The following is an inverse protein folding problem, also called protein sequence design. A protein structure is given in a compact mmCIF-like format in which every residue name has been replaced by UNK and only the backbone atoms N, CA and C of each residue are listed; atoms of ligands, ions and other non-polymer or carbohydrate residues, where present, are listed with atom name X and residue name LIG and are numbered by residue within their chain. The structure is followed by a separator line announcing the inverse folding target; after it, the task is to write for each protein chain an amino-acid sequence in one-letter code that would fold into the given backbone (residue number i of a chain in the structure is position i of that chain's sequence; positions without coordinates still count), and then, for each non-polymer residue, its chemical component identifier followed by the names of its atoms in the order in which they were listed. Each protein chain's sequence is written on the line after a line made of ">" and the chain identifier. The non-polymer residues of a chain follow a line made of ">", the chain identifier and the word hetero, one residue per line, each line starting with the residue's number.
data_IF_140601897380
#
_entry.id   IF_140601897380
#
_cell.length_a   1.000
_cell.length_b   1.000
_cell.length_c   1.000
_cell.angle_alpha   90.00
_cell.angle_beta   90.00
_cell.angle_gamma   90.00
#
_symmetry.space_group_name_H-M   'P 1'
#
loop_
_entity.id
_entity.type
_entity.pdbx_description
1 polymer ?
#
# COMPACT_ATOMS: atom_id res chain seq x y z
N UNK A 1 -2.37 18.47 16.67
CA UNK A 1 -1.16 17.83 16.69
C UNK A 1 -0.03 18.42 15.37
N UNK A 2 0.46 19.55 16.08
CA UNK A 2 1.60 20.19 15.28
C UNK A 2 2.99 19.55 15.28
N UNK A 3 3.39 18.29 14.26
CA UNK A 3 4.50 18.21 14.08
C UNK A 3 5.40 18.89 13.19
N UNK A 4 6.68 19.03 13.73
CA UNK A 4 7.87 19.86 13.52
C UNK A 4 8.68 18.42 13.17
N UNK A 5 8.95 18.58 11.77
CA UNK A 5 9.96 17.43 11.14
C UNK A 5 11.38 18.82 10.73
N UNK A 6 12.16 18.33 11.31
CA UNK A 6 13.73 19.11 11.04
C UNK A 6 14.33 18.60 9.68
N UNK A 7 13.78 17.34 8.92
CA UNK A 7 14.89 17.01 8.06
C UNK A 7 14.12 17.60 6.74
N UNK A 8 13.06 18.15 6.42
CA UNK A 8 12.66 19.04 5.21
C UNK A 8 11.98 20.44 5.89
N UNK A 9 12.41 21.31 4.94
CA UNK A 9 11.70 22.38 5.68
C UNK A 9 10.48 22.99 5.01
N UNK A 10 9.73 22.15 4.82
CA UNK A 10 8.55 22.32 4.30
C UNK A 10 7.38 21.82 5.10
N UNK A 11 6.80 22.88 6.00
CA UNK A 11 5.45 22.75 7.21
C UNK A 11 4.48 22.26 6.40
N UNK A 12 4.20 20.91 6.86
CA UNK A 12 2.29 20.60 6.37
C UNK A 12 1.65 21.56 7.05
N UNK A 13 1.52 22.57 6.48
CA UNK A 13 0.28 23.30 7.05
C UNK A 13 -1.36 22.80 7.22
N UNK A 14 -2.17 22.60 7.74
CA UNK A 14 -2.93 21.76 7.73
C UNK A 14 -4.03 22.50 6.76
N UNK A 15 -5.21 22.11 5.69
CA UNK A 15 -5.69 23.02 4.76
C UNK A 15 -5.66 23.76 5.58
N UNK A 16 -6.49 23.80 6.56
CA UNK A 16 -7.35 24.76 7.61
C UNK A 16 -6.83 25.74 8.00
N UNK A 17 -5.35 25.82 7.78
CA UNK A 17 -4.46 26.79 8.27
C UNK A 17 -4.23 27.68 6.95
N UNK A 18 -4.16 27.45 6.19
CA UNK A 18 -3.73 27.77 4.52
C UNK A 18 -5.36 28.87 4.26
N UNK A 19 -6.37 28.02 4.49
CA UNK A 19 -7.54 29.01 4.48
C UNK A 19 -7.32 30.23 5.56
N UNK A 20 -7.25 29.98 6.83
CA UNK A 20 -7.03 31.00 8.19
C UNK A 20 -6.28 32.20 7.31
N UNK A 21 -4.94 31.61 7.13
CA UNK A 21 -3.84 32.75 6.70
C UNK A 21 -4.69 33.59 5.17
N UNK A 22 -5.36 32.78 4.45
CA UNK A 22 -6.17 33.65 3.32
C UNK A 22 -6.78 34.75 3.91
N UNK A 23 -8.04 34.44 4.53
CA UNK A 23 -8.70 35.34 5.46
C UNK A 23 -8.28 36.64 6.29
N UNK A 24 -7.04 36.21 7.11
CA UNK A 24 -6.59 37.27 7.41
C UNK A 24 -5.78 38.02 6.51
N UNK A 25 -4.80 37.58 5.38
CA UNK A 25 -4.68 38.63 4.56
C UNK A 25 -5.61 39.53 3.48
N UNK A 26 -6.72 38.64 3.27
CA UNK A 26 -7.56 39.60 2.58
C UNK A 26 -8.38 40.49 3.96
N UNK A 27 -8.32 40.21 5.28
CA UNK A 27 -9.31 41.44 6.18
C UNK A 27 -8.25 42.15 6.37
N UNK A 28 -7.02 42.08 6.23
CA UNK A 28 -5.87 43.02 6.26
C UNK A 28 -5.81 44.11 5.45
N UNK A 29 -5.98 43.76 3.99
CA UNK A 29 -5.62 44.36 2.87
C UNK A 29 -7.29 45.32 2.68
N UNK A 30 -8.33 45.00 2.87
CA UNK A 30 -10.01 45.59 3.19
C UNK A 30 -9.44 46.54 4.26
N UNK A 31 -8.70 46.31 5.51
CA UNK A 31 -8.47 46.91 6.30
C UNK A 31 -7.75 48.43 6.02
N UNK A 32 -6.35 48.00 5.12
CA UNK A 32 -5.34 49.46 4.55
C UNK A 32 -6.22 49.94 3.60
N UNK A 33 -7.04 49.29 2.68
CA UNK A 33 -7.68 50.08 1.47
C UNK A 33 -9.15 51.43 2.17
N UNK A 34 -8.81 50.89 3.25
CA UNK A 34 -10.37 51.94 4.26
C UNK A 34 -9.57 52.67 4.69
N UNK A 35 -8.01 53.05 5.31
CA UNK A 35 -6.97 53.96 5.61
C UNK A 35 -6.27 54.61 5.31
N UNK A 36 -6.29 54.70 3.53
CA UNK A 36 -5.03 55.35 3.12
C UNK A 36 -5.79 55.72 1.55
N UNK A 37 -5.27 56.99 1.64
CA UNK A 37 -5.32 57.92 0.30
C UNK A 37 -3.97 57.93 -0.07
N UNK A 38 -3.86 57.88 -1.65
CA UNK A 38 -2.59 57.36 -2.70
C UNK A 38 -1.78 56.81 -2.40
N UNK A 39 -1.72 55.94 -1.27
CA UNK A 39 -1.03 54.24 -1.26
C UNK A 39 -1.38 53.68 -1.28
N UNK A 40 -2.60 53.32 -2.19
CA UNK A 40 -3.70 52.25 -2.33
C UNK A 40 -3.05 51.32 -3.81
N UNK A 41 -2.67 51.55 -4.62
CA UNK A 41 -2.04 51.06 -5.81
C UNK A 41 -1.08 49.86 -4.84
N UNK A 42 -0.07 50.94 -4.65
CA UNK A 42 1.10 49.29 -3.76
C UNK A 42 0.46 48.45 -3.02
N UNK A 43 -0.42 49.04 -1.66
CA UNK A 43 -0.75 47.91 -1.50
C UNK A 43 -1.95 47.03 -1.42
N UNK A 44 -2.89 47.25 -2.87
CA UNK A 44 -3.75 46.55 -3.66
C UNK A 44 -3.03 45.20 -4.26
N UNK A 45 -1.40 45.64 -4.98
CA UNK A 45 -0.79 44.67 -6.01
C UNK A 45 -0.31 43.56 -5.00
N UNK A 46 0.32 44.11 -4.08
CA UNK A 46 0.85 43.45 -3.07
C UNK A 46 -0.18 42.29 -2.28
N UNK A 47 -1.90 42.57 -1.72
CA UNK A 47 -2.60 41.98 -1.44
C UNK A 47 -2.99 40.72 -2.77
N UNK A 48 -3.14 41.58 -3.68
CA UNK A 48 -3.39 40.52 -5.03
C UNK A 48 -2.60 39.64 -5.06
N UNK A 49 -1.40 39.97 -5.04
CA UNK A 49 -0.42 38.73 -5.09
C UNK A 49 0.11 37.75 -4.38
N UNK A 50 -0.16 37.94 -2.28
CA UNK A 50 -0.22 37.09 -1.85
C UNK A 50 -1.73 36.22 -1.77
N UNK A 51 -3.18 37.08 -2.23
CA UNK A 51 -4.15 36.32 -2.12
C UNK A 51 -3.75 35.15 -3.42
N UNK A 52 -2.99 35.46 -4.95
CA UNK A 52 -2.54 34.48 -5.95
C UNK A 52 -2.07 33.50 -5.35
N UNK A 53 -0.78 33.96 -4.56
CA UNK A 53 0.29 32.87 -3.96
C UNK A 53 -0.63 32.05 -3.04
N UNK A 54 -1.44 32.55 -2.42
CA UNK A 54 -2.54 31.48 -1.36
C UNK A 54 -3.19 30.99 -2.30
N UNK A 55 -3.69 31.18 -3.30
CA UNK A 55 -5.09 30.40 -4.06
C UNK A 55 -4.04 29.10 -4.80
N UNK A 56 -3.20 29.46 -5.16
CA UNK A 56 -2.41 28.38 -5.87
C UNK A 56 -1.77 27.61 -5.39
N UNK A 57 -1.30 27.97 -3.51
CA UNK A 57 -1.07 26.57 -2.62
C UNK A 57 -1.78 25.96 -2.29
N UNK A 58 -3.57 26.84 -2.02
CA UNK A 58 -4.31 25.85 -1.95
C UNK A 58 -4.75 24.66 -2.93
N UNK A 59 -5.19 25.28 -3.95
CA UNK A 59 -5.24 24.33 -5.14
C UNK A 59 -3.97 23.45 -5.21
N UNK A 60 -3.09 23.30 -5.21
CA UNK A 60 -2.28 22.30 -5.36
C UNK A 60 -2.11 21.25 -4.12
N UNK A 61 -2.12 21.80 -3.00
CA UNK A 61 -2.31 21.12 -1.83
C UNK A 61 -3.81 20.45 -1.83
N UNK A 62 -5.28 20.91 -2.15
CA UNK A 62 -5.89 20.19 -2.68
C UNK A 62 -5.75 18.85 -3.57
N UNK A 63 -5.43 19.35 -5.00
CA UNK A 63 -5.05 18.49 -5.72
C UNK A 63 -4.20 17.15 -5.33
N UNK A 64 -3.01 17.68 -4.95
CA UNK A 64 -2.76 16.61 -3.94
C UNK A 64 -2.98 15.70 -3.24
N UNK A 65 -3.93 16.14 -2.28
CA UNK A 65 -4.97 15.48 -1.10
C UNK A 65 -5.68 14.42 -1.78
N UNK A 66 -6.30 15.19 -2.78
CA UNK A 66 -7.21 14.10 -3.83
C UNK A 66 -6.87 12.93 -4.45
N UNK A 67 -5.32 13.50 -5.12
CA UNK A 67 -4.56 12.35 -5.91
C UNK A 67 -4.43 11.11 -4.82
N UNK A 68 -4.47 11.61 -3.31
CA UNK A 68 -3.70 10.29 -2.28
C UNK A 68 -5.08 10.05 -2.04
N UNK A 69 -6.08 10.04 -2.36
CA UNK A 69 -7.76 10.00 -2.16
C UNK A 69 -8.10 8.77 -2.92
N UNK A 70 -7.86 9.40 -4.22
CA UNK A 70 -8.23 8.22 -5.21
C UNK A 70 -7.16 7.14 -5.42
N UNK A 71 -6.28 6.97 -5.34
CA UNK A 71 -5.27 6.16 -5.31
C UNK A 71 -5.36 5.31 -4.21
N UNK A 72 -5.20 5.57 -3.20
CA UNK A 72 -5.97 4.81 -2.08
C UNK A 72 -7.03 4.25 -1.97
N UNK A 73 -7.88 4.86 -2.51
CA UNK A 73 -9.56 3.87 -2.99
C UNK A 73 -8.97 2.77 -4.51
N UNK A 74 -8.01 3.12 -4.86
CA UNK A 74 -7.62 1.93 -5.99
C UNK A 74 -7.49 1.04 -5.42
N UNK A 75 -6.60 1.45 -4.83
CA UNK A 75 -5.79 0.19 -3.87
C UNK A 75 -6.60 -0.76 -2.84
N UNK A 76 -7.51 0.05 -1.85
CA UNK A 76 -8.66 -0.68 -1.03
C UNK A 76 -9.44 -1.49 -2.41
N UNK A 77 -9.80 -1.15 -3.93
CA UNK A 77 -10.90 -1.95 -4.22
C UNK A 77 -9.61 -2.89 -4.90
N UNK A 78 -8.48 -2.71 -5.28
CA UNK A 78 -7.35 -4.39 -5.44
C UNK A 78 -7.58 -5.42 -4.50
N UNK A 79 -7.12 -4.91 -3.22
CA UNK A 79 -7.23 -5.79 -1.93
C UNK A 79 -8.87 -6.06 -1.77
N UNK A 80 -10.09 -5.79 -2.10
CA UNK A 80 -11.04 -6.10 -1.36
C UNK A 80 -11.79 -7.58 -2.81
N UNK A 81 -10.74 -6.97 -4.44
CA UNK A 81 -11.13 -8.16 -5.20
C UNK A 81 -10.20 -9.05 -5.25
N UNK A 82 -8.93 -9.09 -4.29
CA UNK A 82 -8.09 -10.05 -4.02
C UNK A 82 -9.20 -10.93 -2.57
N UNK A 83 -9.12 -10.34 -1.94
CA UNK A 83 -10.27 -10.84 -0.73
C UNK A 83 -11.40 -11.72 -1.17
N UNK A 84 -11.79 -10.91 -2.27
CA UNK A 84 -13.12 -11.60 -2.96
C UNK A 84 -12.95 -13.35 -3.52
N UNK A 85 -11.54 -12.96 -4.25
CA UNK A 85 -11.28 -14.41 -4.97
C UNK A 85 -11.01 -15.58 -3.59
N UNK A 86 -10.41 -14.98 -2.66
CA UNK A 86 -9.67 -16.17 -1.61
C UNK A 86 -11.32 -16.05 -0.90
N UNK A 87 -12.45 -15.59 -1.04
CA UNK A 87 -13.75 -15.97 0.49
C UNK A 87 -14.72 -16.48 -0.79
N UNK A 88 -14.42 -16.97 -1.55
CA UNK A 88 -15.70 -17.71 -2.71
C UNK A 88 -16.14 -18.98 -1.47
N UNK A 89 -16.98 -18.95 -1.23
CA UNK A 89 -17.26 -20.14 -0.51
C UNK A 89 -16.72 -21.72 -0.85
N UNK A 90 -16.36 -22.42 -0.07
CA UNK A 90 -15.29 -23.60 -0.31
C UNK A 90 -13.99 -23.51 -1.14
N UNK A 91 -13.95 -22.31 -1.13
CA UNK A 91 -12.26 -21.39 -1.59
C UNK A 91 -11.17 -22.41 -0.73
N UNK A 92 -9.80 -22.91 -1.41
CA UNK A 92 -8.90 -23.36 -0.44
C UNK A 92 -7.86 -22.19 -0.09
N UNK A 93 -8.32 -21.20 -0.84
CA UNK A 93 -7.33 -19.84 -0.79
C UNK A 93 -7.29 -19.47 0.13
N UNK A 94 -8.39 -19.39 1.73
CA UNK A 94 -8.73 -18.41 2.56
C UNK A 94 -7.81 -19.18 3.48
N UNK A 95 -6.95 -19.87 3.33
CA UNK A 95 -5.98 -20.54 4.41
C UNK A 95 -4.49 -20.09 4.21
N UNK A 96 -4.69 -19.01 2.95
CA UNK A 96 -3.57 -18.52 3.25
C UNK A 96 -3.49 -17.09 3.57
N UNK A 97 -4.76 -16.04 3.49
CA UNK A 97 -5.19 -14.83 4.49
C UNK A 97 -4.56 -15.10 6.22
N UNK A 98 -4.78 -16.05 6.20
CA UNK A 98 -5.02 -16.31 7.71
C UNK A 98 -5.75 -15.25 8.58
N UNK A 99 -7.35 -15.15 7.81
CA UNK A 99 -8.30 -14.07 8.42
C UNK A 99 -8.95 -14.89 8.55
N UNK A 100 -9.58 -15.76 7.68
CA UNK A 100 -10.72 -17.08 8.59
C UNK A 100 -10.24 -17.96 9.26
N UNK A 101 -11.18 -18.25 10.55
CA UNK A 101 -10.33 -19.38 11.16
C UNK A 101 -10.13 -20.76 10.40
N UNK A 102 -8.77 -20.63 10.69
CA UNK A 102 -8.10 -21.89 9.90
C UNK A 102 -8.19 -23.33 10.27
N UNK A 103 -8.75 -24.24 9.23
CA UNK A 103 -8.49 -25.38 9.72
C UNK A 103 -7.25 -25.90 9.86
N UNK A 104 -6.53 -26.66 10.60
CA UNK A 104 -5.45 -27.14 11.25
C UNK A 104 -4.21 -27.18 9.37
N UNK A 105 -3.45 -26.55 9.83
CA UNK A 105 -2.11 -26.77 8.54
C UNK A 105 -2.47 -28.03 7.81
N UNK A 106 -2.26 -29.40 8.28
CA UNK A 106 -2.70 -30.35 7.20
C UNK A 106 -3.80 -30.15 6.79
N UNK A 107 -4.44 -29.88 7.03
CA UNK A 107 -6.06 -29.74 5.73
C UNK A 107 -6.10 -28.46 5.33
N UNK A 108 -5.20 -27.73 5.35
CA UNK A 108 -4.97 -26.37 4.60
C UNK A 108 -3.77 -26.83 3.41
N UNK A 109 -2.79 -27.44 4.11
CA UNK A 109 -1.88 -28.02 2.67
C UNK A 109 -2.65 -29.39 1.72
N UNK A 110 -3.72 -30.40 2.05
CA UNK A 110 -4.26 -30.81 1.56
C UNK A 110 -5.50 -30.58 0.61
N UNK A 111 -5.90 -29.24 1.03
CA UNK A 111 -6.72 -28.78 0.02
C UNK A 111 -6.32 -27.37 -0.81
N UNK A 112 -5.10 -27.25 -0.86
CA UNK A 112 -3.92 -26.44 -1.60
C UNK A 112 -3.37 -27.35 -2.72
N UNK A 113 -3.37 -28.19 -2.09
CA UNK A 113 -1.96 -29.48 -3.07
C UNK A 113 -2.88 -30.77 -3.66
N UNK A 114 -4.31 -30.93 -3.34
CA UNK A 114 -4.64 -31.54 -3.49
C UNK A 114 -4.61 -32.16 -4.98
N UNK A 115 -5.03 -31.06 -5.80
CA UNK A 115 -5.11 -31.08 -7.17
C UNK A 115 -3.94 -30.01 -7.96
N UNK A 116 -3.06 -30.34 -8.94
CA UNK A 116 -2.61 -29.31 -9.79
C UNK A 116 -3.25 -28.14 -9.78
N UNK A 117 -4.98 -27.98 -10.55
CA UNK A 117 -5.49 -26.80 -10.97
C UNK A 117 -5.27 -26.26 -9.42
N UNK A 118 -5.76 -26.48 -8.29
CA UNK A 118 -5.48 -26.06 -7.07
C UNK A 118 -4.39 -25.16 -6.33
N UNK A 119 -2.89 -26.20 -6.94
CA UNK A 119 -1.99 -25.60 -6.50
C UNK A 119 -1.26 -24.28 -7.76
N UNK A 120 -1.78 -24.66 -8.82
CA UNK A 120 -1.30 -23.22 -9.29
C UNK A 120 -2.16 -22.14 -9.26
N UNK A 121 -3.51 -22.16 -9.30
CA UNK A 121 -4.49 -21.37 -8.38
C UNK A 121 -4.07 -20.45 -6.92
N UNK A 122 -3.15 -21.40 -6.41
CA UNK A 122 -2.35 -20.59 -5.14
C UNK A 122 -1.28 -20.01 -5.51
N UNK A 123 -0.27 -19.99 -6.45
CA UNK A 123 0.82 -20.08 -6.69
C UNK A 123 0.23 -18.49 -7.50
N UNK A 124 -0.51 -18.63 -8.54
CA UNK A 124 -1.00 -16.83 -8.97
C UNK A 124 -1.63 -16.14 -8.14
N UNK A 125 -2.46 -17.00 -6.84
CA UNK A 125 -2.76 -16.06 -5.99
C UNK A 125 -2.17 -14.84 -5.25
N UNK A 126 -0.86 -15.80 -4.89
CA UNK A 126 0.25 -15.44 -4.61
C UNK A 126 1.03 -14.31 -4.98
N UNK A 127 1.06 -14.37 -6.52
CA UNK A 127 1.72 -13.98 -7.32
C UNK A 127 1.03 -12.08 -7.26
N UNK A 128 -0.20 -12.48 -7.93
CA UNK A 128 -0.99 -11.39 -7.68
C UNK A 128 -1.09 -10.44 -6.11
N UNK A 129 -1.32 -11.08 -5.03
CA UNK A 129 -0.44 -10.24 -3.84
C UNK A 129 0.51 -9.56 -3.35
N UNK A 130 1.79 -10.49 -3.97
CA UNK A 130 2.79 -9.55 -4.44
C UNK A 130 2.90 -8.40 -5.13
N UNK A 131 2.45 -8.60 -6.83
CA UNK A 131 2.31 -7.50 -7.49
C UNK A 131 1.45 -6.26 -6.79
N UNK A 132 0.23 -6.37 -5.83
CA UNK A 132 0.28 -5.50 -5.35
C UNK A 132 0.84 -5.04 -4.42
N UNK A 133 1.94 -5.53 -3.41
CA UNK A 133 2.06 -4.50 -2.58
C UNK A 133 3.50 -4.18 -3.25
N UNK A 134 3.91 -4.55 -4.36
CA UNK A 134 5.59 -4.04 -5.06
C UNK A 134 4.66 -2.75 -5.76
N UNK A 135 3.54 -2.85 -6.49
CA UNK A 135 2.83 -1.48 -6.54
C UNK A 135 2.37 -0.50 -5.77
N UNK A 136 2.56 -1.16 -4.64
CA UNK A 136 1.76 0.09 -3.92
C UNK A 136 2.75 0.69 -2.64
N UNK A 137 3.73 -0.30 -2.50
CA UNK A 137 5.12 0.28 -1.96
C UNK A 137 5.31 1.59 -2.09
N UNK A 138 5.20 2.91 -2.93
CA UNK A 138 6.10 3.81 -3.05
C UNK A 138 4.56 4.81 -1.80
N UNK A 139 3.22 3.99 -2.58
CA UNK A 139 2.35 5.07 -1.85
C UNK A 139 1.89 5.24 -0.39
N UNK A 140 2.69 3.64 -0.25
CA UNK A 140 2.81 3.25 1.32
C UNK A 140 3.70 4.20 2.35
N UNK A 141 4.78 4.15 1.23
CA UNK A 141 5.73 5.28 1.98
C UNK A 141 5.47 6.56 2.41
N UNK A 142 4.53 7.24 1.86
CA UNK A 142 3.93 8.32 1.81
C UNK A 142 2.85 8.55 2.71
N UNK A 143 2.14 7.69 3.24
CA UNK A 143 0.88 7.82 3.16
C UNK A 143 0.86 6.62 4.86
N UNK A 144 0.26 7.07 5.86
CA UNK A 144 0.36 6.21 6.88
C UNK A 144 -1.06 5.03 6.66
N UNK A 145 -1.71 5.77 5.93
CA UNK A 145 -3.77 5.03 6.17
C UNK A 145 -3.21 3.92 5.41
N UNK A 146 -2.61 4.10 4.01
CA UNK A 146 -2.23 3.30 2.81
C UNK A 146 -1.50 1.99 3.46
N UNK A 147 -0.36 2.37 4.27
CA UNK A 147 0.69 1.48 4.76
C UNK A 147 -0.20 0.62 6.04
N UNK A 148 -1.21 1.11 6.53
CA UNK A 148 -2.20 0.96 7.23
C UNK A 148 -3.13 -0.37 6.87
N UNK A 149 -3.36 -0.29 5.90
CA UNK A 149 -4.21 -0.94 4.70
C UNK A 149 -3.80 -2.44 4.04
N UNK A 150 -2.29 -1.86 3.90
CA UNK A 150 -1.32 -3.33 3.50
C UNK A 150 -1.11 -4.21 4.29
N UNK A 151 -0.64 -3.75 5.54
CA UNK A 151 -0.31 -4.45 6.69
C UNK A 151 -0.70 -5.74 6.91
N UNK A 152 -1.68 -6.33 6.88
CA UNK A 152 -2.68 -7.37 6.87
C UNK A 152 -2.37 -8.39 5.67
N UNK A 153 -2.19 -7.71 4.86
CA UNK A 153 -1.32 -8.51 3.24
C UNK A 153 0.15 -8.60 3.18
N UNK A 154 1.07 -7.68 3.95
CA UNK A 154 2.33 -7.88 3.96
C UNK A 154 2.83 -9.02 5.37
N UNK A 155 2.39 -9.37 6.11
CA UNK A 155 1.81 -10.25 7.44
C UNK A 155 1.65 -11.68 6.91
N UNK A 156 0.81 -11.67 6.32
CA UNK A 156 0.01 -12.85 5.39
C UNK A 156 0.97 -13.67 4.80
N UNK A 157 1.76 -12.53 3.48
CA UNK A 157 2.54 -12.98 2.64
C UNK A 157 4.15 -13.01 3.57
N UNK A 158 4.47 -12.80 4.57
CA UNK A 158 5.72 -12.79 5.58
C UNK A 158 5.48 -14.44 6.51
N UNK A 159 4.44 -14.71 6.73
CA UNK A 159 3.81 -15.97 7.16
C UNK A 159 4.21 -17.19 6.22
N UNK A 160 4.41 -16.87 5.27
CA UNK A 160 4.74 -17.97 4.13
C UNK A 160 4.83 -19.82 4.35
N UNK A 161 3.90 -19.81 4.73
CA UNK A 161 3.12 -21.19 5.33
C UNK A 161 4.05 -22.36 4.54
N UNK A 162 3.74 -22.06 3.69
CA UNK A 162 4.06 -23.04 1.79
C UNK A 162 5.17 -23.31 1.50
N UNK A 163 5.44 -22.01 1.74
CA UNK A 163 6.62 -21.56 0.53
C UNK A 163 6.19 -20.95 -0.68
N UNK A 164 5.01 -20.70 -1.29
CA UNK A 164 4.29 -20.14 -1.91
C UNK A 164 5.35 -18.90 -2.26
N UNK A 165 5.69 -18.09 -1.13
CA UNK A 165 5.67 -16.41 -1.86
C UNK A 165 7.08 -16.43 -2.06
N UNK A 166 8.13 -17.47 -1.41
CA UNK A 166 9.24 -17.56 -2.03
C UNK A 166 9.24 -18.30 -3.20
N UNK A 167 8.78 -19.32 -3.37
CA UNK A 167 8.77 -19.76 -4.57
C UNK A 167 8.33 -18.97 -6.14
N UNK A 168 7.14 -17.53 -5.77
CA UNK A 168 7.05 -16.87 -6.55
C UNK A 168 8.36 -15.84 -6.50
N UNK A 169 8.77 -15.56 -5.97
CA UNK A 169 9.84 -14.66 -5.90
C UNK A 169 11.47 -14.90 -6.40
N UNK A 170 11.35 -16.24 -6.04
CA UNK A 170 12.76 -17.35 -7.17
C UNK A 170 12.00 -17.38 -8.30
N UNK A 171 10.95 -17.50 -8.78
CA UNK A 171 10.68 -17.76 -10.51
C UNK A 171 10.34 -16.63 -10.87
N UNK A 172 9.54 -15.39 -10.74
CA UNK A 172 9.15 -14.20 -11.15
C UNK A 172 10.00 -13.38 -10.81
N UNK A 173 10.82 -13.07 -9.78
CA UNK A 173 11.70 -12.06 -9.46
C UNK A 173 13.00 -12.56 -9.44
N UNK A 174 13.55 -13.42 -9.94
CA UNK A 174 14.53 -13.98 -9.90
C UNK A 174 15.79 -13.91 -8.46
N UNK A 175 14.85 -14.01 -7.52
CA UNK A 175 15.17 -13.49 -5.98
C UNK A 175 16.11 -14.91 -5.46
N UNK A 176 17.11 -14.48 -4.84
CA UNK A 176 18.23 -15.60 -3.97
C UNK A 176 17.83 -15.38 -2.95
N UNK A 177 18.06 -16.00 -1.59
CA UNK A 177 18.27 -15.90 -0.09
C UNK A 177 19.34 -14.51 0.05
N UNK A 178 20.37 -14.19 -1.27
CA UNK A 178 21.57 -13.09 -0.86
C UNK A 178 20.95 -11.61 -1.14
N UNK A 179 20.05 -12.15 -2.44
CA UNK A 179 19.73 -10.94 -3.11
C UNK A 179 18.24 -10.79 -3.40
N UNK A 180 17.58 -10.15 -2.84
CA UNK A 180 15.88 -9.59 -3.11
C UNK A 180 15.51 -8.96 -2.85
N UNK A 181 15.20 -7.78 -3.18
CA UNK A 181 14.87 -6.36 -3.06
C UNK A 181 13.19 -6.78 -2.30
N UNK A 182 12.44 -7.35 -3.00
CA UNK A 182 11.21 -7.80 -2.52
C UNK A 182 10.68 -8.01 -0.94
N UNK A 183 11.71 -8.55 -0.33
CA UNK A 183 12.19 -9.10 0.66
C UNK A 183 11.59 -7.87 1.68
N UNK A 184 12.55 -6.44 1.44
CA UNK A 184 12.43 -5.17 2.03
C UNK A 184 10.95 -4.92 2.35
N UNK A 185 10.25 -5.31 1.53
CA UNK A 185 8.49 -4.65 1.65
C UNK A 185 7.66 -5.87 2.59
N UNK A 186 8.01 -6.97 3.32
CA UNK A 186 7.73 -8.05 3.77
C UNK A 186 7.60 -7.45 5.32
N UNK A 187 6.91 -7.68 6.30
CA UNK A 187 7.26 -7.40 8.03
C UNK A 187 8.30 -8.34 8.70
N UNK A 188 8.28 -9.49 8.10
CA UNK A 188 9.29 -10.24 8.74
C UNK A 188 9.71 -10.85 7.46
N UNK A 189 10.47 -10.65 6.82
CA UNK A 189 11.60 -11.55 5.73
C UNK A 189 12.12 -12.25 5.77
N UNK A 190 12.43 -12.84 7.07
CA UNK A 190 13.49 -13.96 7.44
C UNK A 190 13.22 -15.42 7.06
N UNK A 191 12.03 -15.64 7.85
CA UNK A 191 11.17 -16.78 7.07
C UNK A 191 11.43 -16.82 5.47
N UNK A 192 10.66 -16.07 5.02
CA UNK A 192 10.73 -16.55 3.35
C UNK A 192 12.33 -16.30 2.66
N UNK A 193 13.39 -15.97 3.55
CA UNK A 193 14.38 -15.51 3.03
C UNK A 193 14.69 -17.24 3.14
N UNK A 194 14.16 -17.93 4.43
CA UNK A 194 14.66 -19.51 4.76
C UNK A 194 14.77 -20.17 3.86
N UNK A 195 12.67 -20.12 3.53
CA UNK A 195 12.04 -20.53 2.34
C UNK A 195 12.57 -20.46 1.09
N UNK A 196 13.36 -19.20 0.73
CA UNK A 196 13.97 -19.62 -0.39
C UNK A 196 15.46 -20.45 -0.56
N UNK A 197 15.73 -20.42 0.11
CA UNK A 197 16.98 -21.65 0.59
C UNK A 197 16.68 -22.82 0.49
N UNK A 198 15.62 -23.41 1.42
CA UNK A 198 15.38 -24.98 1.64
C UNK A 198 13.98 -25.19 0.38
N UNK A 199 13.70 -23.99 0.04
CA UNK A 199 12.91 -24.34 -0.90
C UNK A 199 11.67 -25.78 -0.48
N UNK A 200 10.78 -25.15 0.60
CA UNK A 200 9.70 -26.42 1.38
C UNK A 200 8.30 -26.18 0.30
N UNK A 201 8.20 -25.35 -0.40
CA UNK A 201 6.92 -25.86 -1.74
C UNK A 201 7.22 -26.53 -2.80
N UNK A 202 8.66 -26.84 -3.09
CA UNK A 202 8.72 -28.46 -4.33
C UNK A 202 8.75 -29.24 -3.21
N UNK A 203 8.98 -29.33 -2.44
CA UNK A 203 8.87 -30.54 -1.36
C UNK A 203 7.69 -31.22 -1.36
N UNK A 204 6.69 -29.83 -0.84
CA UNK A 204 5.51 -30.61 -0.61
C UNK A 204 4.49 -30.51 -1.86
N UNK A 205 4.84 -29.76 -3.04
CA UNK A 205 4.66 -29.81 -3.96
C UNK A 205 4.86 -31.48 -4.71
N UNK A 206 6.22 -31.78 -4.61
CA UNK A 206 6.65 -32.99 -5.25
C UNK A 206 5.59 -34.25 -4.51
N UNK A 207 5.55 -34.08 -3.39
CA UNK A 207 4.86 -35.32 -2.14
C UNK A 207 3.23 -34.94 -3.00
N UNK A 208 2.32 -34.20 -3.16
CA UNK A 208 1.32 -34.10 -3.48
C UNK A 208 1.39 -34.54 -5.15
N UNK A 209 2.09 -34.28 -5.62
CA UNK A 209 1.99 -34.78 -7.37
C UNK A 209 1.96 -36.24 -7.48
N UNK A 210 2.81 -37.01 -6.78
CA UNK A 210 2.94 -38.16 -6.72
C UNK A 210 1.32 -38.78 -7.15
N UNK A 211 0.39 -38.86 -5.74
CA UNK A 211 -1.18 -38.76 -5.95
C UNK A 211 -1.70 -37.77 -6.88
N UNK A 212 -1.13 -37.12 -7.81
CA UNK A 212 -2.34 -36.48 -9.09
C UNK A 212 -3.31 -37.35 -9.58
N UNK A 213 -4.24 -37.49 -10.42
CA UNK A 213 -4.79 -38.27 -11.36
C UNK A 213 -4.06 -37.74 -12.35
N UNK A 214 -3.36 -38.62 -13.11
CA UNK A 214 -2.84 -38.43 -14.36
C UNK A 214 -3.70 -38.05 -15.20
N UNK A 215 -3.58 -36.43 -15.60
CA UNK A 215 -4.87 -36.43 -16.49
C UNK A 215 -4.81 -36.80 -18.00
#
# INVERSE_FOLDING_TARGET
>A
MLGFDPAGGTASLPVWAAGAVAAVAVVAAVAAWRRSGAGALVAGIAALTVAALAAMAAVTAGSIVHERVLERRALESRVADLAARAFVPGSPLACLDGLAGTPGEAACEAALFGRPEQAAAAVAYVAAQLDLVMAAAPVAAGDRAAARTLAPLKRSLAADRFGLVAHVLAVRAGCSPEVCAPLALLDDPDRVRAHLRERPFDLVLARHAAGWPAG
#
